data_IF_011610220208
#
_entry.id   IF_011610220208
#
_cell.length_a   1.000
_cell.length_b   1.000
_cell.length_c   1.000
_cell.angle_alpha   90.00
_cell.angle_beta   90.00
_cell.angle_gamma   90.00
#
_symmetry.space_group_name_H-M   'P 1'
#
loop_
_entity.id
_entity.type
_entity.pdbx_description
1 polymer ?
#
# COMPACT_ATOMS: atom_id res chain seq x y z
N UNK A 1 24.48 2.48 -16.98
CA UNK A 1 22.79 2.45 -16.46
C UNK A 1 22.07 3.49 -17.56
N UNK A 2 21.23 3.18 -17.82
CA UNK A 2 20.32 4.00 -18.53
C UNK A 2 20.01 5.23 -17.09
N UNK A 3 20.14 5.88 -17.42
CA UNK A 3 20.73 7.90 -16.38
C UNK A 3 19.04 7.91 -16.68
N UNK A 4 18.45 7.77 -15.66
CA UNK A 4 16.84 7.95 -15.12
C UNK A 4 17.67 9.97 -14.75
N UNK A 5 16.94 10.91 -15.38
CA UNK A 5 16.96 12.29 -15.41
C UNK A 5 16.96 12.65 -13.76
N UNK A 6 17.93 12.87 -12.93
CA UNK A 6 17.87 13.31 -11.50
C UNK A 6 16.97 14.81 -11.86
N UNK A 7 16.03 15.51 -12.81
CA UNK A 7 15.24 16.69 -12.69
C UNK A 7 14.11 16.07 -12.47
N UNK A 8 13.90 14.70 -12.75
CA UNK A 8 12.59 13.78 -12.85
C UNK A 8 12.36 13.30 -11.35
N UNK A 9 13.17 13.11 -10.55
CA UNK A 9 13.10 12.57 -8.84
C UNK A 9 11.70 12.85 -7.99
N UNK A 10 11.57 12.42 -7.24
CA UNK A 10 10.14 13.18 -6.56
C UNK A 10 10.86 13.22 -5.13
N UNK A 11 10.44 13.91 -4.51
CA UNK A 11 10.62 13.89 -2.52
C UNK A 11 10.28 12.54 -1.85
N UNK A 12 9.59 11.35 -2.58
CA UNK A 12 9.76 10.06 -1.47
C UNK A 12 10.72 9.26 -1.29
N UNK A 13 11.05 8.89 -0.54
CA UNK A 13 12.44 8.23 -0.04
C UNK A 13 11.65 6.79 0.62
N UNK A 14 13.23 5.82 0.43
CA UNK A 14 12.87 4.62 0.87
C UNK A 14 12.65 4.22 1.74
N UNK A 15 12.85 5.19 2.99
CA UNK A 15 12.50 4.87 4.60
C UNK A 15 11.28 4.96 4.75
N UNK A 16 10.17 6.02 3.67
CA UNK A 16 9.04 6.42 3.84
C UNK A 16 8.14 5.17 3.54
N UNK A 17 8.58 4.76 2.29
CA UNK A 17 8.03 3.38 1.87
C UNK A 17 8.10 2.25 2.84
N UNK A 18 9.64 1.68 3.69
CA UNK A 18 9.57 0.92 3.80
C UNK A 18 8.64 0.93 5.64
N UNK A 19 8.51 2.13 6.19
CA UNK A 19 7.66 2.59 7.29
C UNK A 19 6.41 2.36 6.74
N UNK A 20 6.03 3.07 6.07
CA UNK A 20 4.00 2.86 4.99
C UNK A 20 3.70 1.48 5.49
N UNK A 21 4.64 0.89 4.28
CA UNK A 21 3.78 -0.46 4.02
C UNK A 21 3.49 -1.38 5.06
N UNK A 22 4.23 -1.75 6.41
CA UNK A 22 3.56 -2.61 7.46
C UNK A 22 2.55 -2.22 7.73
N UNK A 23 2.28 -0.48 8.14
CA UNK A 23 0.96 -0.12 8.26
C UNK A 23 -0.01 -0.04 6.99
N UNK A 24 0.47 0.31 5.51
CA UNK A 24 -0.85 0.09 5.08
C UNK A 24 -1.80 -1.39 4.87
N UNK A 25 -0.42 -2.71 5.05
CA UNK A 25 -0.86 -3.69 5.53
C UNK A 25 -2.16 -4.11 6.53
N UNK A 26 -1.34 -3.74 7.72
CA UNK A 26 -2.35 -3.52 8.41
C UNK A 26 -3.80 -2.67 8.74
N UNK A 27 -3.77 -1.98 7.37
CA UNK A 27 -4.59 -1.02 6.95
C UNK A 27 -5.28 -1.58 6.56
N UNK A 28 -5.32 -2.46 5.48
CA UNK A 28 -5.72 -3.22 4.42
C UNK A 28 -6.50 -4.33 4.79
N UNK A 29 -5.96 -5.08 5.75
CA UNK A 29 -6.53 -5.92 6.74
C UNK A 29 -7.94 -5.93 7.61
N UNK A 30 -7.86 -4.65 8.32
CA UNK A 30 -8.53 -4.37 8.90
C UNK A 30 -9.84 -3.24 7.79
N UNK A 31 -9.56 -2.86 6.99
CA UNK A 31 -10.23 -2.79 6.17
C UNK A 31 -11.22 -3.66 5.43
N UNK A 32 -10.83 -4.69 5.00
CA UNK A 32 -11.35 -5.85 4.78
C UNK A 32 -11.87 -6.61 5.84
N UNK A 33 -11.44 -7.01 7.00
CA UNK A 33 -11.81 -7.93 7.45
C UNK A 33 -12.90 -7.24 8.58
N UNK A 34 -12.86 -6.17 9.40
CA UNK A 34 -13.73 -5.26 10.09
C UNK A 34 -14.55 -4.40 9.63
N UNK A 35 -14.36 -3.76 7.93
CA UNK A 35 -14.77 -2.92 7.88
C UNK A 35 -16.40 -3.69 6.87
N UNK A 36 -15.57 -4.25 5.92
CA UNK A 36 -16.08 -4.86 4.92
C UNK A 36 -16.31 -6.03 5.09
N UNK A 37 -15.92 -6.60 6.40
CA UNK A 37 -16.56 -7.92 6.60
C UNK A 37 -16.54 -9.53 5.76
N UNK A 38 -15.33 -9.59 5.24
CA UNK A 38 -14.95 -10.19 3.66
C UNK A 38 -13.34 -10.19 4.08
N UNK A 39 -12.98 -11.47 4.77
CA UNK A 39 -11.67 -11.81 5.24
C UNK A 39 -11.11 -11.84 3.75
N UNK A 40 -10.26 -11.73 3.04
CA UNK A 40 -8.97 -12.23 1.47
C UNK A 40 -8.30 -13.51 1.94
N UNK A 41 -8.23 -13.75 0.97
CA UNK A 41 -6.79 -14.83 1.40
C UNK A 41 -5.62 -13.86 1.75
N UNK A 42 -4.44 -14.35 2.48
CA UNK A 42 -3.72 -14.16 2.70
C UNK A 42 -2.33 -13.40 1.87
N UNK A 43 -2.84 -14.28 0.57
CA UNK A 43 -1.75 -13.33 -0.75
C UNK A 43 -2.20 -12.70 -1.75
N UNK A 44 -3.72 -12.38 -1.06
CA UNK A 44 -4.39 -11.14 -1.79
C UNK A 44 -4.07 -9.94 -1.08
N UNK A 45 -3.80 -9.63 0.07
CA UNK A 45 -3.62 -8.55 1.23
C UNK A 45 -2.11 -8.19 0.50
N UNK A 46 -1.11 -9.35 0.51
CA UNK A 46 0.20 -9.41 0.18
C UNK A 46 0.61 -8.57 -1.24
N UNK A 47 -0.11 -9.20 -2.03
CA UNK A 47 -0.60 -8.86 -3.38
C UNK A 47 -0.63 -7.25 -3.75
N UNK A 48 -2.11 -6.55 -3.30
CA UNK A 48 -2.42 -5.67 -3.04
C UNK A 48 -2.02 -4.46 -2.56
N UNK A 49 -0.82 -4.86 -1.21
CA UNK A 49 0.11 -4.16 -0.50
C UNK A 49 1.39 -3.61 -1.20
N UNK A 50 1.42 -4.78 -1.85
CA UNK A 50 2.86 -4.59 -3.05
C UNK A 50 2.22 -3.99 -3.98
N UNK A 51 1.29 -4.19 -4.67
CA UNK A 51 0.90 -3.19 -5.80
C UNK A 51 0.90 -1.73 -5.19
N UNK A 52 0.08 -1.28 -4.17
CA UNK A 52 0.37 -0.04 -3.43
C UNK A 52 1.42 0.31 -3.51
N UNK A 53 2.39 -0.42 -2.83
CA UNK A 53 4.05 -0.26 -2.18
C UNK A 53 4.63 0.11 -3.88
N UNK A 54 4.24 -0.34 -4.85
CA UNK A 54 4.86 -0.64 -6.67
C UNK A 54 4.83 0.98 -6.74
N UNK A 55 3.95 2.18 -6.50
CA UNK A 55 3.65 3.40 -6.88
C UNK A 55 4.44 3.91 -6.91
N UNK A 56 6.06 3.33 -5.06
CA UNK A 56 6.55 4.55 -5.02
C UNK A 56 7.98 4.79 -6.63
N UNK A 57 8.39 3.74 -7.32
CA UNK A 57 8.91 3.85 -8.23
C UNK A 57 8.41 4.72 -9.26
N UNK A 58 6.68 5.16 -9.39
CA UNK A 58 6.30 6.42 -9.97
C UNK A 58 6.71 7.53 -9.50
N UNK A 59 6.22 7.90 -8.35
CA UNK A 59 6.75 8.88 -7.22
C UNK A 59 8.38 9.20 -7.00
N UNK A 60 9.26 8.05 -6.62
CA UNK A 60 10.40 8.22 -6.25
C UNK A 60 11.11 8.63 -7.85
N UNK A 61 11.19 8.39 -8.90
CA UNK A 61 12.11 8.33 -10.16
C UNK A 61 11.71 9.52 -11.20
N UNK A 62 10.12 9.37 -11.33
CA UNK A 62 9.51 10.58 -12.08
C UNK A 62 7.79 11.28 -12.10
N UNK A 63 8.43 12.07 -10.73
CA UNK A 63 7.13 12.97 -10.15
C UNK A 63 7.13 14.11 -10.74
N UNK A 64 8.28 14.36 -10.97
CA UNK A 64 9.15 15.56 -12.23
C UNK A 64 8.69 15.24 -13.48
N UNK A 65 9.04 14.53 -13.95
CA UNK A 65 8.95 13.87 -15.77
C UNK A 65 7.71 14.89 -16.22
N UNK A 66 7.39 14.82 -17.83
CA UNK A 66 6.65 15.49 -18.86
C UNK A 66 5.48 14.42 -19.11
N UNK A 67 5.78 13.18 -18.56
CA UNK A 67 4.99 12.19 -19.09
C UNK A 67 4.44 11.44 -17.25
N UNK A 68 4.49 12.15 -16.42
CA UNK A 68 4.11 11.59 -14.91
C UNK A 68 2.78 11.17 -14.62
N UNK A 69 2.23 12.52 -15.12
CA UNK A 69 0.44 12.06 -15.91
C UNK A 69 -0.07 10.60 -16.11
N UNK A 70 1.04 10.79 -17.50
CA UNK A 70 0.16 9.25 -17.83
C UNK A 70 1.09 8.19 -17.45
N UNK A 71 1.61 7.84 -16.36
CA UNK A 71 2.15 6.77 -15.53
C UNK A 71 1.37 6.96 -14.11
N UNK A 72 0.98 8.09 -14.02
CA UNK A 72 0.09 8.25 -12.64
C UNK A 72 -1.43 7.48 -13.12
N UNK A 73 -2.01 8.31 -14.22
CA UNK A 73 -3.31 7.74 -14.69
C UNK A 73 -3.45 6.25 -15.13
N UNK A 74 -2.05 5.19 -15.84
CA UNK A 74 -1.76 4.45 -15.86
C UNK A 74 -1.80 3.05 -15.06
N UNK A 75 -0.79 3.59 -13.96
CA UNK A 75 -0.64 3.09 -12.47
C UNK A 75 -2.24 2.89 -11.51
N UNK A 76 -3.08 4.22 -11.59
CA UNK A 76 -4.31 3.83 -11.01
C UNK A 76 -5.16 2.61 -12.17
N UNK A 77 -5.52 3.33 -12.96
CA UNK A 77 -6.25 1.91 -13.47
C UNK A 77 -5.61 0.90 -13.28
N UNK A 78 -4.43 0.69 -13.54
CA UNK A 78 -4.16 -0.93 -13.66
C UNK A 78 -4.47 -1.37 -11.63
N UNK A 79 -4.18 -0.32 -10.96
CA UNK A 79 -4.41 -0.83 -9.44
C UNK A 79 -5.86 -0.88 -9.26
N UNK A 80 -6.63 0.22 -9.98
CA UNK A 80 -8.25 -0.17 -9.52
C UNK A 80 -9.01 -1.86 -10.11
N UNK A 81 -8.03 -1.74 -11.83
CA UNK A 81 -8.76 -3.33 -12.29
C UNK A 81 -8.17 -4.68 -11.53
N UNK A 82 -6.80 -4.11 -10.82
CA UNK A 82 -6.21 -5.45 -9.86
C UNK A 82 -7.33 -5.82 -8.72
N UNK A 83 -6.84 -4.36 -7.98
CA UNK A 83 -7.75 -4.43 -6.95
C UNK A 83 -9.95 -5.07 -7.14
N UNK A 84 -10.51 -4.31 -8.25
CA UNK A 84 -11.70 -5.27 -8.34
C UNK A 84 -11.64 -6.65 -8.64
N UNK A 85 -10.74 -7.14 -9.47
CA UNK A 85 -10.71 -8.87 -9.98
C UNK A 85 -9.84 -9.61 -8.98
N UNK A 86 -9.23 -9.27 -8.15
CA UNK A 86 -8.28 -9.83 -7.11
C UNK A 86 -9.60 -10.07 -5.82
N UNK A 87 -9.96 -9.00 -5.85
CA UNK A 87 -10.55 -8.71 -3.99
C UNK A 87 -11.86 -8.62 -3.97
N UNK A 88 -12.62 -7.70 -4.99
CA UNK A 88 -14.08 -7.12 -5.20
C UNK A 88 -15.11 -8.26 -5.94
N UNK A 89 -14.36 -8.64 -6.96
CA UNK A 89 -14.91 -9.53 -8.16
C UNK A 89 -16.02 -10.80 -8.05
N UNK A 90 -14.96 -11.54 -7.28
CA UNK A 90 -15.07 -12.87 -6.46
C UNK A 90 -16.30 -13.18 -5.42
N UNK A 91 -16.61 -12.21 -5.27
CA UNK A 91 -17.70 -12.20 -4.41
C UNK A 91 -19.18 -12.00 -4.40
N UNK A 92 -20.25 -12.68 -4.15
CA UNK A 92 -21.30 -12.82 -5.10
C UNK A 92 -22.47 -12.07 -4.07
N UNK A 93 -21.83 -10.49 -4.29
CA UNK A 93 -22.57 -9.43 -3.29
C UNK A 93 -23.13 -8.72 -4.68
N UNK A 94 -23.89 -7.80 -4.09
CA UNK A 94 -24.72 -6.67 -5.16
C UNK A 94 -23.88 -5.43 -5.68
N UNK A 95 -24.48 -5.01 -6.70
CA UNK A 95 -23.84 -3.70 -7.49
C UNK A 95 -23.08 -2.71 -6.23
N UNK A 96 -23.94 -2.31 -5.15
CA UNK A 96 -23.91 -1.03 -4.64
C UNK A 96 -22.56 -1.67 -3.59
N UNK A 97 -22.44 -2.62 -3.21
CA UNK A 97 -21.22 -3.30 -2.35
C UNK A 97 -20.35 -3.71 -3.44
N UNK A 98 -20.36 -3.85 -4.08
CA UNK A 98 -18.70 -4.38 -5.21
C UNK A 98 -18.46 -3.06 -5.61
N UNK A 99 -19.05 -1.68 -5.74
CA UNK A 99 -18.55 -0.11 -5.70
C UNK A 99 -18.22 0.32 -4.35
N UNK A 100 -19.04 0.28 -3.96
CA UNK A 100 -18.34 0.42 -2.27
C UNK A 100 -17.00 -0.46 -2.12
N UNK A 101 -16.96 -1.46 -2.38
CA UNK A 101 -15.66 -1.75 -2.09
C UNK A 101 -14.03 -1.79 -3.09
N UNK A 102 -14.85 -1.43 -3.91
CA UNK A 102 -13.99 -0.94 -4.94
C UNK A 102 -13.07 0.41 -4.64
N UNK A 103 -14.33 1.94 -4.17
CA UNK A 103 -13.82 3.01 -3.78
C UNK A 103 -13.05 2.36 -2.35
N UNK A 104 -12.95 1.85 -1.46
CA UNK A 104 -12.01 1.42 -0.31
C UNK A 104 -10.62 1.58 -0.87
N UNK A 105 -10.39 1.31 -2.48
CA UNK A 105 -8.51 1.65 -2.82
C UNK A 105 -8.65 2.92 -2.58
N UNK A 106 -9.98 4.34 -2.24
CA UNK A 106 -9.25 4.85 -1.97
C UNK A 106 -8.73 5.30 -0.32
N UNK A 107 -9.49 5.65 0.30
CA UNK A 107 -8.97 5.04 1.33
C UNK A 107 -7.64 4.62 2.08
N UNK A 108 -7.76 3.33 0.96
CA UNK A 108 -6.28 2.64 1.41
C UNK A 108 -4.68 3.43 1.10
N UNK A 109 -4.99 3.87 -0.35
CA UNK A 109 -4.18 4.61 -0.53
C UNK A 109 -4.30 6.15 -0.47
N UNK A 110 -4.98 6.77 0.48
CA UNK A 110 -5.08 7.68 1.25
C UNK A 110 -3.72 7.17 2.54
N UNK A 111 -4.59 5.73 3.27
CA UNK A 111 -4.13 5.83 4.44
C UNK A 111 -2.11 5.69 4.07
N UNK A 112 -1.99 4.80 2.55
CA UNK A 112 -0.45 4.45 2.69
C UNK A 112 0.10 5.97 2.61
N UNK A 113 -0.48 7.02 1.55
CA UNK A 113 0.21 8.36 1.70
C UNK A 113 1.12 8.73 2.93
N UNK A 114 -0.31 8.84 3.85
CA UNK A 114 -0.62 9.27 5.22
C UNK A 114 0.37 8.78 5.99
N UNK A 115 0.76 7.19 6.04
CA UNK A 115 2.41 6.55 6.51
C UNK A 115 3.40 6.97 6.58
N UNK A 116 3.47 7.35 4.97
CA UNK A 116 4.78 7.63 4.55
C UNK A 116 5.09 9.09 5.27
N UNK A 117 4.10 10.10 4.86
CA UNK A 117 3.85 11.41 5.02
C UNK A 117 4.30 11.55 6.64
N UNK A 118 4.10 10.71 7.84
CA UNK A 118 4.20 10.30 8.95
C UNK A 118 6.23 10.22 8.87
N UNK A 119 6.77 9.52 8.19
CA UNK A 119 8.15 9.25 8.02
C UNK A 119 8.60 10.83 8.14
N UNK A 120 8.12 11.05 6.74
CA UNK A 120 8.48 12.45 6.06
C UNK A 120 8.51 13.38 7.18
N UNK A 121 7.33 13.77 7.88
CA UNK A 121 7.53 14.41 8.93
C UNK A 121 8.56 14.65 10.14
N UNK A 122 8.64 13.33 10.40
CA UNK A 122 9.31 13.05 11.11
C UNK A 122 10.59 13.44 11.04
N UNK A 123 11.38 13.34 9.84
CA UNK A 123 12.60 13.70 9.28
C UNK A 123 12.69 15.02 9.43
N UNK A 124 11.69 15.64 8.73
CA UNK A 124 11.75 17.51 8.76
C UNK A 124 11.62 17.61 10.02
N UNK A 125 11.57 17.48 11.14
CA UNK A 125 11.51 17.31 13.11
C UNK A 125 12.68 17.17 13.38
N UNK A 126 13.19 16.31 12.38
CA UNK A 126 15.43 16.43 12.70
C UNK A 126 15.35 14.89 13.79
N UNK A 127 14.36 13.64 13.32
CA UNK A 127 14.81 12.87 13.63
C UNK A 127 15.45 11.97 12.11
N UNK A 128 16.47 11.31 12.56
CA UNK A 128 17.64 10.54 11.11
C UNK A 128 16.49 9.37 10.82
N UNK A 129 16.28 8.98 9.94
CA UNK A 129 15.49 8.32 8.92
C UNK A 129 16.15 6.47 9.36
N UNK A 130 17.32 6.31 9.84
CA UNK A 130 17.10 5.11 11.08
C UNK A 130 16.08 4.84 11.79
N UNK A 131 15.39 5.76 12.34
CA UNK A 131 14.46 5.13 13.52
C UNK A 131 13.35 5.13 13.01
N UNK A 132 13.21 5.17 11.79
CA UNK A 132 11.94 5.34 10.93
C UNK A 132 11.87 3.56 10.38
N UNK A 133 13.25 3.15 9.98
CA UNK A 133 13.53 1.99 9.13
C UNK A 133 13.77 0.62 10.77
N UNK A 134 14.75 1.26 11.65
CA UNK A 134 14.40 0.56 13.02
C UNK A 134 13.70 -0.07 13.62
N UNK A 135 12.56 1.08 13.21
CA UNK A 135 10.59 0.32 14.37
C UNK A 135 9.84 0.10 13.03
N UNK A 136 10.17 0.41 11.77
CA UNK A 136 9.91 -1.02 10.53
C UNK A 136 10.04 -2.23 10.66
N UNK A 137 10.77 -2.90 11.40
CA UNK A 137 11.58 -4.01 11.48
C UNK A 137 10.73 -4.34 12.44
N UNK A 138 10.68 -4.28 13.63
CA UNK A 138 9.51 -4.94 14.48
C UNK A 138 8.74 -5.04 14.22
N UNK A 139 7.68 -3.62 13.17
CA UNK A 139 6.30 -3.77 12.65
C UNK A 139 6.38 -4.92 11.75
N UNK A 140 7.26 -5.20 10.91
CA UNK A 140 6.95 -6.19 10.11
C UNK A 140 7.07 -7.86 10.71
N UNK A 141 8.24 -7.92 11.84
CA UNK A 141 8.38 -8.85 13.01
C UNK A 141 6.56 -8.84 13.99
N UNK A 142 5.68 -7.91 14.39
CA UNK A 142 4.51 -7.81 14.45
C UNK A 142 3.26 -8.19 13.85
N UNK A 143 3.45 -7.72 12.31
CA UNK A 143 2.55 -8.54 11.15
C UNK A 143 2.60 -9.92 10.98
N UNK A 144 4.15 -10.82 10.91
CA UNK A 144 4.34 -12.23 10.73
C UNK A 144 3.77 -12.64 12.64
N UNK A 145 3.73 -12.27 13.18
CA UNK A 145 3.07 -13.03 14.16
C UNK A 145 1.32 -12.62 14.68
N UNK A 146 1.09 -11.62 14.37
CA UNK A 146 -0.12 -11.39 14.45
C UNK A 146 -1.19 -11.92 13.65
N UNK A 147 -0.34 -12.19 12.01
CA UNK A 147 -0.73 -12.84 11.30
C UNK A 147 -1.04 -14.66 11.14
N UNK A 148 0.45 -14.82 11.45
CA UNK A 148 0.73 -16.41 11.16
C UNK A 148 0.08 -17.36 12.29
N UNK A 149 -0.63 -16.80 12.78
CA UNK A 149 -1.69 -18.10 13.99
C UNK A 149 -3.04 -18.23 13.39
N UNK A 150 -3.34 -17.36 12.72
CA UNK A 150 -4.72 -17.15 11.89
C UNK A 150 -4.60 -18.54 11.04
N UNK A 151 -3.65 -18.96 10.40
CA UNK A 151 -3.73 -19.88 9.47
C UNK A 151 -3.78 -21.24 9.76
N UNK A 152 -3.89 -21.55 11.07
CA UNK A 152 -4.20 -23.47 11.47
C UNK A 152 -5.64 -23.26 11.55
N UNK A 153 -6.77 -22.00 11.59
CA UNK A 153 -8.43 -22.12 12.28
C UNK A 153 -8.79 -22.04 10.90
N UNK A 154 -8.36 -21.91 9.65
CA UNK A 154 -9.32 -22.09 8.28
C UNK A 154 -8.92 -23.62 7.67
N UNK A 155 -7.95 -24.27 7.87
CA UNK A 155 -7.70 -25.47 7.34
C UNK A 155 -8.36 -27.13 8.23
N UNK A 156 -8.83 -26.98 8.86
CA UNK A 156 -9.59 -27.70 9.76
C UNK A 156 -11.15 -27.67 9.17
#
# INVERSE_FOLDING_TARGET
MPFIDPAWQGDVNFYELVFGTWLAYAFLVLLWERLLRVPLPEWQYLLLTFLGASFFWVNHYFQHAPFYGWLLYGYTLLFLLAWYRVAVAPWPRRWPWKLGATLAAVPFTVAFIAFENIARAGVRLGLQEFWFMAIAYPGFLWLIWWRGPRRQKQSN
#
